data_IF_588830662737
#
_entry.id   IF_588830662737
#
_cell.length_a   1.000
_cell.length_b   1.000
_cell.length_c   1.000
_cell.angle_alpha   90.00
_cell.angle_beta   90.00
_cell.angle_gamma   90.00
#
_symmetry.space_group_name_H-M   'P 1'
#
loop_
_entity.id
_entity.type
_entity.pdbx_description
1 polymer ?
#
# COMPACT_ATOMS: atom_id res chain seq x y z
N UNK A 1 16.11 -30.43 -15.88
CA UNK A 1 16.87 -29.59 -15.02
C UNK A 1 16.27 -28.40 -14.52
N UNK A 2 14.90 -28.59 -13.75
CA UNK A 2 14.17 -27.41 -13.02
C UNK A 2 15.00 -27.32 -12.56
N UNK A 3 15.64 -25.96 -11.97
CA UNK A 3 16.15 -25.10 -10.75
C UNK A 3 15.31 -25.13 -9.98
N UNK A 4 15.43 -25.87 -8.54
CA UNK A 4 14.31 -25.50 -7.38
C UNK A 4 14.03 -23.88 -7.02
N UNK A 5 13.54 -23.70 -7.30
CA UNK A 5 13.38 -22.31 -7.27
C UNK A 5 12.15 -21.86 -5.56
N UNK A 6 13.08 -23.34 -4.74
CA UNK A 6 12.14 -23.43 -3.57
C UNK A 6 12.34 -22.87 -2.27
N UNK A 7 14.14 -21.79 -2.33
CA UNK A 7 14.34 -21.27 -1.21
C UNK A 7 14.37 -19.73 -1.53
N UNK A 8 13.34 -18.97 -2.27
CA UNK A 8 12.89 -17.67 -1.88
C UNK A 8 12.92 -17.17 -0.37
N UNK A 9 14.13 -17.33 0.49
CA UNK A 9 13.61 -17.23 1.77
C UNK A 9 12.32 -16.60 2.59
N UNK A 10 11.28 -17.54 3.28
CA UNK A 10 10.27 -16.38 4.16
C UNK A 10 11.64 -15.86 4.96
N UNK A 11 11.35 -15.05 5.42
CA UNK A 11 11.83 -13.72 6.68
C UNK A 11 12.10 -14.53 8.03
N UNK A 12 12.87 -14.02 8.29
CA UNK A 12 13.88 -15.22 9.33
C UNK A 12 13.68 -14.48 10.81
N UNK A 13 13.70 -15.39 11.51
CA UNK A 13 13.20 -15.66 13.14
C UNK A 13 14.79 -14.94 13.75
N UNK A 14 14.61 -13.56 14.61
CA UNK A 14 15.87 -13.53 14.66
C UNK A 14 15.76 -14.14 16.18
N UNK A 15 14.78 -14.14 17.24
CA UNK A 15 14.83 -14.58 18.24
C UNK A 15 13.83 -15.88 18.36
N UNK A 16 14.27 -16.78 18.58
CA UNK A 16 13.03 -18.46 18.10
C UNK A 16 12.13 -17.93 20.00
N UNK A 17 11.72 -19.17 19.49
CA UNK A 17 10.55 -19.13 20.53
C UNK A 17 10.60 -20.11 22.16
N UNK A 18 12.00 -20.70 22.24
CA UNK A 18 12.70 -21.25 23.34
C UNK A 18 13.40 -20.44 23.76
N UNK A 19 13.42 -19.35 23.39
CA UNK A 19 14.60 -18.52 24.30
C UNK A 19 13.76 -17.53 25.15
N UNK A 20 14.42 -17.15 26.33
CA UNK A 20 13.45 -16.84 27.64
C UNK A 20 13.33 -15.24 27.27
N UNK A 21 12.52 -14.72 27.44
CA UNK A 21 11.65 -12.93 27.19
C UNK A 21 11.63 -12.77 28.72
N UNK A 22 12.03 -11.44 29.15
CA UNK A 22 12.17 -11.08 30.21
C UNK A 22 10.82 -10.27 29.97
N UNK A 23 9.89 -10.50 31.41
CA UNK A 23 8.67 -9.93 31.02
C UNK A 23 8.30 -9.04 32.55
N UNK A 24 8.13 -8.19 32.65
CA UNK A 24 7.78 -7.16 33.90
C UNK A 24 6.33 -6.86 33.86
N UNK A 25 5.39 -7.12 34.76
CA UNK A 25 3.81 -6.70 34.60
C UNK A 25 3.38 -7.62 33.62
N UNK A 26 2.51 -6.81 32.74
CA UNK A 26 1.05 -7.72 32.21
C UNK A 26 1.74 -7.96 30.46
N UNK A 27 2.46 -8.59 30.25
CA UNK A 27 2.42 -9.52 28.69
C UNK A 27 2.46 -10.99 28.28
N UNK A 28 1.76 -11.51 28.00
CA UNK A 28 1.84 -12.94 27.48
C UNK A 28 2.10 -13.17 26.29
N UNK A 29 2.46 -14.22 25.81
CA UNK A 29 2.77 -14.97 24.51
C UNK A 29 1.66 -15.56 23.86
N UNK A 30 1.20 -15.35 22.62
CA UNK A 30 0.37 -15.87 22.03
C UNK A 30 -1.39 -15.54 22.79
N UNK A 31 -1.18 -14.50 23.79
CA UNK A 31 -2.27 -13.49 23.97
C UNK A 31 -2.98 -12.61 23.34
N UNK A 32 -2.21 -12.12 22.58
CA UNK A 32 -2.56 -10.65 22.04
C UNK A 32 -3.82 -10.47 21.22
N UNK A 33 -4.44 -9.49 21.40
CA UNK A 33 -5.38 -9.21 20.94
C UNK A 33 -5.13 -8.16 19.68
N UNK A 34 -5.62 -8.14 18.53
CA UNK A 34 -7.53 -8.76 18.17
C UNK A 34 -6.84 -10.49 17.75
N UNK A 35 -7.92 -11.20 17.97
CA UNK A 35 -7.82 -12.56 17.95
C UNK A 35 -9.12 -12.80 16.88
N UNK A 36 -9.38 -11.21 16.13
CA UNK A 36 -10.17 -11.81 14.93
C UNK A 36 -10.45 -11.71 13.81
N UNK A 37 -10.77 -12.11 12.96
CA UNK A 37 -10.58 -12.71 11.36
C UNK A 37 -9.62 -11.27 10.77
N UNK A 38 -9.78 -10.39 10.79
CA UNK A 38 -8.86 -9.18 10.51
C UNK A 38 -7.42 -9.13 10.29
N UNK A 39 -7.11 -9.77 11.75
CA UNK A 39 -5.46 -10.46 11.35
C UNK A 39 -4.95 -11.58 10.57
N UNK A 40 -5.88 -12.48 9.61
CA UNK A 40 -5.42 -13.82 9.01
C UNK A 40 -3.97 -13.50 8.53
N UNK A 41 -3.22 -12.54 8.32
CA UNK A 41 -2.51 -12.40 7.42
C UNK A 41 -0.87 -12.62 9.03
N UNK A 42 -0.86 -12.16 9.80
CA UNK A 42 -0.42 -12.76 11.44
C UNK A 42 -0.52 -14.20 11.17
N UNK A 43 -1.51 -14.57 11.80
CA UNK A 43 -2.09 -15.87 12.02
C UNK A 43 -1.68 -16.65 10.97
N UNK A 44 -1.54 -16.72 9.73
CA UNK A 44 -1.17 -17.35 8.90
C UNK A 44 0.13 -17.92 8.63
N UNK A 45 1.18 -16.09 8.97
CA UNK A 45 2.34 -16.52 8.91
C UNK A 45 3.19 -17.26 10.36
N UNK A 46 2.09 -17.37 11.57
CA UNK A 46 2.52 -17.73 12.79
C UNK A 46 2.36 -19.15 12.69
N UNK A 47 1.22 -19.45 12.27
CA UNK A 47 0.96 -21.45 11.33
C UNK A 47 2.31 -22.06 10.50
N UNK A 48 2.64 -20.71 9.49
CA UNK A 48 3.89 -21.45 8.92
C UNK A 48 5.29 -21.04 9.30
N UNK A 49 5.21 -20.56 10.68
CA UNK A 49 6.67 -20.50 11.72
C UNK A 49 5.78 -20.34 12.84
N UNK A 50 5.57 -21.37 13.43
CA UNK A 50 5.21 -21.92 14.69
C UNK A 50 6.40 -21.13 15.67
N UNK A 51 7.08 -20.71 15.51
CA UNK A 51 8.10 -20.34 15.95
C UNK A 51 7.90 -18.46 16.56
N UNK A 52 6.83 -18.09 15.80
CA UNK A 52 6.82 -16.66 15.87
C UNK A 52 5.55 -16.64 17.28
N UNK A 53 6.54 -15.71 18.13
CA UNK A 53 5.58 -15.39 19.14
C UNK A 53 4.71 -14.03 18.70
N UNK A 54 3.67 -14.13 19.54
CA UNK A 54 2.98 -12.58 19.52
C UNK A 54 2.25 -12.05 21.07
N UNK A 55 3.43 -10.97 21.48
CA UNK A 55 3.08 -10.88 22.81
C UNK A 55 2.22 -10.21 22.62
N UNK A 56 1.24 -9.58 23.78
CA UNK A 56 0.00 -8.93 24.04
C UNK A 56 0.14 -8.26 25.27
N UNK A 57 0.35 -7.02 25.60
CA UNK A 57 -0.17 -6.45 26.82
C UNK A 57 -1.65 -6.52 27.52
N UNK A 58 -3.01 -6.54 26.30
CA UNK A 58 -4.20 -6.51 26.63
C UNK A 58 -4.94 -7.62 27.17
N UNK A 59 -4.79 -8.15 28.26
CA UNK A 59 -5.62 -9.57 29.21
C UNK A 59 -6.96 -9.10 29.31
N UNK A 60 -7.91 -8.51 28.68
CA UNK A 60 -9.26 -8.17 29.07
C UNK A 60 -9.31 -6.55 30.26
N UNK A 61 -8.18 -5.76 29.92
CA UNK A 61 -8.57 -4.88 30.85
C UNK A 61 -7.22 -3.99 30.41
N UNK A 62 -7.32 -2.80 29.79
CA UNK A 62 -6.96 -1.40 29.29
C UNK A 62 -5.89 -0.85 30.24
N UNK A 63 -6.42 -1.37 31.74
CA UNK A 63 -5.39 -0.60 32.61
C UNK A 63 -3.83 -1.31 32.79
N UNK A 64 -3.52 -2.53 32.68
CA UNK A 64 -2.64 -3.79 32.72
C UNK A 64 -1.59 -3.10 32.12
N UNK A 65 -0.28 -2.79 32.79
CA UNK A 65 0.69 -2.07 32.18
C UNK A 65 1.91 -3.01 32.54
N UNK A 66 3.58 -2.82 31.88
CA UNK A 66 4.11 -4.10 31.57
C UNK A 66 5.10 -3.48 30.59
N UNK A 67 6.43 -4.25 30.94
CA UNK A 67 7.67 -4.15 29.98
C UNK A 67 8.21 -5.78 29.52
N UNK A 68 8.26 -5.63 28.30
CA UNK A 68 8.94 -7.12 27.47
C UNK A 68 10.22 -7.00 26.93
N UNK A 69 10.99 -7.50 27.52
CA UNK A 69 12.22 -7.31 26.48
C UNK A 69 12.37 -8.52 26.09
N UNK A 70 13.59 -8.46 25.08
CA UNK A 70 13.40 -10.08 24.72
C UNK A 70 14.92 -10.18 24.57
N UNK A 71 15.35 -11.48 24.31
CA UNK A 71 16.86 -12.12 24.10
C UNK A 71 17.45 -11.27 23.18
N UNK A 72 19.01 -11.17 23.33
CA UNK A 72 19.91 -10.19 22.84
C UNK A 72 19.66 -11.01 20.89
N UNK A 73 19.83 -10.48 20.07
CA UNK A 73 19.97 -10.72 19.00
C UNK A 73 20.79 -10.00 17.91
N UNK A 74 21.57 -10.03 16.46
CA UNK A 74 22.12 -9.22 15.72
C UNK A 74 20.84 -8.40 14.95
N UNK A 75 21.23 -6.99 15.18
CA UNK A 75 20.70 -6.28 14.58
C UNK A 75 20.62 -6.34 13.05
N UNK A 76 19.26 -6.64 12.06
CA UNK A 76 19.63 -7.11 10.53
C UNK A 76 19.74 -5.42 9.91
N UNK A 77 19.81 -5.98 8.20
CA UNK A 77 19.52 -4.35 8.04
C UNK A 77 18.22 -3.69 7.83
N UNK A 78 17.16 -4.37 7.43
CA UNK A 78 15.88 -4.39 7.45
C UNK A 78 14.92 -5.40 8.80
N UNK A 79 15.02 -4.93 10.12
CA UNK A 79 14.15 -5.26 10.80
C UNK A 79 12.43 -5.04 10.68
N UNK A 80 11.82 -6.26 10.58
CA UNK A 80 10.54 -6.71 10.47
C UNK A 80 9.81 -6.80 11.99
N UNK A 81 8.37 -6.33 12.28
CA UNK A 81 7.57 -6.63 13.14
C UNK A 81 6.32 -6.97 13.12
N UNK A 82 5.31 -7.60 13.65
CA UNK A 82 4.20 -7.50 13.67
C UNK A 82 3.88 -6.78 14.92
N UNK A 83 2.89 -5.52 14.61
CA UNK A 83 2.37 -5.00 15.85
C UNK A 83 1.10 -4.66 15.76
N UNK A 84 0.38 -4.74 17.31
CA UNK A 84 -1.19 -4.09 17.24
C UNK A 84 -0.76 -3.12 18.12
N UNK A 85 -2.52 -2.77 18.42
CA UNK A 85 -2.50 -2.05 19.47
C UNK A 85 -2.07 -0.24 19.29
N UNK A 86 -1.64 0.39 20.33
CA UNK A 86 -1.15 1.89 20.55
C UNK A 86 0.52 1.83 21.05
N UNK A 87 1.65 1.83 20.22
CA UNK A 87 3.03 1.95 20.12
C UNK A 87 3.47 3.32 20.47
N UNK A 88 2.54 4.31 19.84
CA UNK A 88 2.82 5.96 19.89
C UNK A 88 2.40 6.35 20.71
N UNK A 89 1.10 5.62 21.67
CA UNK A 89 0.05 6.39 22.64
C UNK A 89 1.12 6.58 23.72
N UNK A 90 0.16 7.36 24.74
CA UNK A 90 0.69 7.95 25.80
C UNK A 90 1.26 6.78 27.00
N UNK A 91 2.33 7.16 27.25
CA UNK A 91 2.83 6.20 28.12
C UNK A 91 3.63 4.46 27.99
N UNK A 92 3.26 4.17 26.20
CA UNK A 92 3.43 3.53 25.52
C UNK A 92 4.93 3.56 24.76
N UNK A 93 6.11 2.56 24.47
CA UNK A 93 6.49 2.57 23.93
C UNK A 93 7.61 1.27 23.21
N UNK A 94 8.01 1.75 22.07
CA UNK A 94 8.76 0.83 21.53
C UNK A 94 9.73 1.09 20.96
N UNK A 95 10.78 0.38 21.27
CA UNK A 95 12.71 0.62 21.15
C UNK A 95 13.03 -0.74 21.16
N UNK A 96 14.49 -0.17 20.33
CA UNK A 96 15.62 -1.10 20.21
C UNK A 96 16.63 -0.35 20.93
N UNK A 97 17.54 -1.27 21.60
CA UNK A 97 18.32 -1.34 22.70
C UNK A 97 19.73 -1.62 22.17
N UNK A 98 20.71 -1.27 22.01
CA UNK A 98 22.05 -1.87 21.54
C UNK A 98 22.68 -1.99 23.04
N UNK A 99 23.55 -2.95 23.01
CA UNK A 99 23.63 -3.48 24.25
C UNK A 99 25.04 -3.02 24.86
N UNK A 100 25.66 -2.51 23.47
CA UNK A 100 27.03 -1.98 23.74
C UNK A 100 27.65 -0.76 24.07
N UNK A 101 26.47 0.20 24.24
CA UNK A 101 26.46 1.53 24.32
C UNK A 101 24.92 2.06 25.37
N UNK A 102 24.38 0.70 25.47
CA UNK A 102 22.56 1.37 25.40
C UNK A 102 22.06 2.61 24.74
N UNK A 103 22.44 2.66 23.43
CA UNK A 103 22.00 3.68 22.72
C UNK A 103 20.63 3.08 22.22
N UNK A 104 19.52 3.94 22.52
CA UNK A 104 18.04 3.71 22.24
C UNK A 104 17.39 3.86 20.79
N UNK A 105 17.22 3.02 20.14
CA UNK A 105 15.97 3.44 18.88
C UNK A 105 14.92 3.37 18.45
N UNK A 106 13.87 4.31 18.56
CA UNK A 106 11.88 4.39 18.89
C UNK A 106 11.87 3.87 17.94
N UNK A 107 10.75 2.79 17.50
CA UNK A 107 10.94 2.10 16.34
C UNK A 107 9.39 3.04 16.08
N UNK A 108 9.10 4.05 15.63
CA UNK A 108 8.08 4.90 15.90
C UNK A 108 6.99 4.66 14.43
N UNK A 109 5.55 3.83 14.81
CA UNK A 109 5.11 3.75 13.82
C UNK A 109 4.05 5.21 12.96
N UNK A 110 4.45 5.51 11.70
CA UNK A 110 3.20 6.21 10.95
C UNK A 110 2.20 6.60 11.13
N UNK A 111 1.66 5.48 11.26
CA UNK A 111 0.17 4.70 11.17
C UNK A 111 -0.32 4.20 12.39
N UNK A 112 -0.81 5.05 13.45
CA UNK A 112 -1.00 3.84 14.78
C UNK A 112 -1.66 2.15 14.50
N UNK A 113 -1.71 1.23 14.83
CA UNK A 113 -2.35 -0.01 14.81
C UNK A 113 -3.43 -0.55 15.00
N UNK A 114 -3.94 -0.14 15.53
CA UNK A 114 -4.96 0.29 16.34
C UNK A 114 -5.44 -1.21 16.79
N UNK A 115 -6.33 -1.79 16.65
CA UNK A 115 -7.36 -2.56 16.99
C UNK A 115 -6.87 -4.09 15.56
N UNK A 116 -5.68 -4.00 14.99
CA UNK A 116 -5.25 -4.66 13.73
C UNK A 116 -3.28 -4.98 14.20
N UNK A 117 -3.26 -5.87 13.17
CA UNK A 117 -2.00 -6.56 12.87
C UNK A 117 -1.20 -5.87 12.02
N UNK A 118 -0.30 -5.00 12.40
CA UNK A 118 0.36 -4.01 10.92
C UNK A 118 1.73 -5.14 10.64
N UNK A 119 1.77 -5.21 9.28
CA UNK A 119 3.08 -5.62 9.16
C UNK A 119 4.22 -4.52 8.83
N UNK A 120 5.51 -4.44 9.59
CA UNK A 120 5.74 -3.16 9.92
C UNK A 120 7.41 -3.81 9.40
N UNK A 121 8.09 -2.86 8.96
CA UNK A 121 9.29 -2.78 9.06
C UNK A 121 10.43 -1.33 8.83
N UNK A 122 11.73 -2.05 9.21
CA UNK A 122 12.69 -0.60 9.54
C UNK A 122 13.80 -0.55 9.03
N UNK A 123 14.20 0.00 7.95
CA UNK A 123 15.94 0.15 7.66
C UNK A 123 16.76 0.48 8.85
N UNK A 124 17.52 -0.35 9.31
CA UNK A 124 18.29 0.26 10.63
C UNK A 124 19.40 0.68 10.24
N UNK A 125 19.91 1.78 11.36
CA UNK A 125 20.93 2.39 11.03
C UNK A 125 22.62 1.54 10.84
N UNK A 126 23.14 2.06 9.81
CA UNK A 126 24.66 1.39 9.54
C UNK A 126 25.05 0.83 10.52
N UNK A 127 25.60 2.07 11.39
CA UNK A 127 26.48 1.41 12.87
C UNK A 127 25.63 1.16 13.46
N UNK A 128 23.99 0.75 13.56
CA UNK A 128 23.55 -0.86 14.53
C UNK A 128 23.95 -1.88 13.55
N UNK A 129 24.08 -1.96 12.66
CA UNK A 129 23.79 -3.79 11.89
C UNK A 129 24.98 -4.61 12.76
N UNK A 130 24.59 -5.39 12.95
CA UNK A 130 25.04 -6.97 13.04
C UNK A 130 25.60 -6.76 15.02
N UNK A 131 25.44 -5.61 15.49
CA UNK A 131 25.09 -5.21 17.06
C UNK A 131 24.87 -6.01 17.91
N UNK A 132 24.92 -6.33 18.56
CA UNK A 132 23.67 -7.12 19.94
C UNK A 132 23.04 -6.00 20.47
N UNK A 133 21.65 -6.26 19.94
CA UNK A 133 20.47 -5.26 20.39
C UNK A 133 19.49 -6.19 21.01
N UNK A 134 18.51 -5.53 21.76
CA UNK A 134 17.32 -6.21 21.69
C UNK A 134 15.85 -5.25 21.84
N UNK A 135 14.90 -6.16 21.51
CA UNK A 135 14.09 -5.44 21.64
C UNK A 135 13.23 -4.62 22.42
N UNK A 136 12.95 -3.83 23.27
CA UNK A 136 11.92 -3.50 24.20
C UNK A 136 10.51 -3.28 23.95
N UNK A 137 9.65 -3.17 24.14
CA UNK A 137 8.36 -3.25 24.86
C UNK A 137 7.96 -2.43 26.10
N UNK A 138 7.36 -1.27 26.22
CA UNK A 138 6.81 -1.13 27.42
C UNK A 138 5.10 -0.27 27.25
N UNK A 139 4.10 -0.81 27.80
CA UNK A 139 2.89 -1.00 28.09
C UNK A 139 2.85 0.32 29.58
N UNK A 140 3.14 1.54 29.18
CA UNK A 140 2.56 2.39 29.80
C UNK A 140 1.42 3.36 30.44
N UNK A 141 0.52 2.94 29.31
CA UNK A 141 -0.92 3.14 29.41
C UNK A 141 -1.65 3.01 30.01
N UNK A 142 -2.41 3.88 31.12
CA UNK A 142 -3.36 3.33 31.53
C UNK A 142 -4.90 3.96 31.31
N UNK A 143 -4.98 4.56 29.98
CA UNK A 143 -6.15 5.08 29.36
C UNK A 143 -6.72 3.89 28.63
N UNK A 144 -7.76 4.34 27.93
CA UNK A 144 -8.86 3.53 27.43
C UNK A 144 -8.05 2.90 25.74
N UNK A 145 -8.06 1.69 25.35
CA UNK A 145 -7.29 1.70 24.08
C UNK A 145 -5.66 1.47 24.39
N UNK A 146 -4.92 1.36 25.43
CA UNK A 146 -3.68 2.02 25.84
C UNK A 146 -2.95 1.01 25.88
N UNK A 147 -3.32 -0.24 24.87
CA UNK A 147 -2.19 -1.66 25.04
C UNK A 147 -1.02 -1.90 23.94
N UNK A 148 -0.19 -2.58 23.52
CA UNK A 148 0.39 -2.99 22.74
C UNK A 148 0.11 -4.68 22.74
N UNK A 149 0.44 -5.09 21.21
CA UNK A 149 1.21 -5.97 20.80
C UNK A 149 2.00 -6.37 19.67
N UNK A 150 3.07 -6.97 20.18
CA UNK A 150 4.50 -6.82 19.36
C UNK A 150 4.75 -8.47 18.84
N UNK A 151 5.20 -9.12 17.60
CA UNK A 151 5.82 -10.34 17.17
C UNK A 151 7.53 -10.27 18.04
N UNK A 152 7.43 -11.62 17.87
CA UNK A 152 8.96 -11.81 17.60
C UNK A 152 9.90 -11.28 16.96
N UNK A 153 11.06 -10.43 16.39
CA UNK A 153 11.65 -9.47 15.86
C UNK A 153 12.31 -10.95 14.66
N UNK A 154 12.04 -10.37 13.64
CA UNK A 154 12.23 -11.06 12.07
C UNK A 154 13.45 -10.24 11.18
N UNK A 155 14.27 -10.79 10.50
CA UNK A 155 15.17 -10.18 9.29
C UNK A 155 13.98 -10.14 8.32
N UNK A 156 13.63 -9.26 7.71
CA UNK A 156 13.17 -8.92 6.59
C UNK A 156 14.26 -9.03 5.32
N UNK A 157 14.24 -10.22 4.32
CA UNK A 157 15.38 -10.22 3.05
C UNK A 157 14.97 -9.22 1.98
N UNK A 158 15.57 -8.64 1.07
CA UNK A 158 15.83 -7.24 0.26
C UNK A 158 14.32 -7.34 -0.63
N UNK A 159 14.58 -8.69 -1.00
CA UNK A 159 13.36 -8.84 -2.03
C UNK A 159 11.77 -8.84 -1.79
N UNK A 160 11.89 -9.03 -0.32
CA UNK A 160 10.07 -9.14 0.16
C UNK A 160 10.41 -7.63 0.89
N UNK A 161 11.04 -6.69 0.80
CA UNK A 161 11.35 -5.34 1.30
C UNK A 161 11.02 -4.67 -0.25
N UNK A 162 11.84 -5.02 -1.16
CA UNK A 162 11.61 -4.95 -2.58
C UNK A 162 10.06 -4.74 -3.14
N UNK A 163 9.01 -6.17 -2.36
CA UNK A 163 7.67 -6.67 -2.74
C UNK A 163 6.47 -6.03 -1.99
N UNK A 164 6.78 -5.28 -0.83
CA UNK A 164 6.29 -4.40 -0.23
C UNK A 164 6.55 -3.22 -0.78
N UNK A 165 7.24 -2.21 -1.37
CA UNK A 165 7.53 -0.99 -1.93
C UNK A 165 6.96 -1.17 -3.68
N UNK A 166 6.75 -2.41 -4.14
CA UNK A 166 6.78 -2.88 -5.66
C UNK A 166 5.08 -2.50 -6.05
N UNK A 167 4.09 -2.39 -4.99
CA UNK A 167 2.63 -1.93 -5.29
C UNK A 167 2.69 -0.31 -5.56
N UNK A 168 3.87 0.13 -4.86
CA UNK A 168 4.04 1.77 -5.21
C UNK A 168 4.27 2.37 -6.45
N UNK A 169 5.37 1.18 -7.03
CA UNK A 169 5.90 1.25 -8.16
C UNK A 169 5.18 1.41 -9.27
N UNK A 170 4.28 -0.24 -9.11
CA UNK A 170 3.34 -0.53 -10.05
C UNK A 170 1.73 -0.06 -9.92
N UNK A 171 1.88 1.02 -9.32
CA UNK A 171 0.40 1.69 -9.34
C UNK A 171 0.35 3.08 -10.07
N UNK A 172 1.24 3.93 -10.18
CA UNK A 172 1.74 5.10 -11.03
C UNK A 172 1.51 4.28 -12.67
N UNK A 173 2.28 3.63 -13.40
CA UNK A 173 1.96 3.29 -14.51
C UNK A 173 0.45 2.16 -14.91
N UNK A 174 -0.05 1.73 -14.17
CA UNK A 174 -1.02 0.84 -14.34
C UNK A 174 -2.35 1.87 -14.21
N UNK A 175 -2.56 2.63 -12.93
CA UNK A 175 -3.01 3.80 -13.41
C UNK A 175 -2.79 4.92 -14.45
N UNK A 176 -1.64 5.50 -14.80
CA UNK A 176 -1.91 6.01 -16.15
C UNK A 176 -1.95 5.13 -17.46
N UNK A 177 -1.77 3.45 -17.51
CA UNK A 177 -2.59 2.77 -18.65
C UNK A 177 -4.42 3.07 -18.23
N UNK A 178 -4.95 2.75 -17.45
CA UNK A 178 -6.39 2.91 -16.82
C UNK A 178 -6.42 4.12 -17.68
N UNK A 179 -5.84 5.38 -16.74
CA UNK A 179 -6.59 6.77 -17.51
C UNK A 179 -6.57 6.93 -19.09
N UNK A 180 -5.36 6.44 -19.56
CA UNK A 180 -5.17 6.52 -20.97
C UNK A 180 -6.55 5.53 -21.51
N UNK A 181 -6.51 4.89 -21.45
CA UNK A 181 -7.81 3.79 -21.76
C UNK A 181 -8.93 4.18 -21.29
N UNK A 182 -9.83 4.94 -20.47
CA UNK A 182 -10.34 6.31 -20.05
C UNK A 182 -10.15 7.17 -21.33
N UNK A 183 -9.15 7.47 -21.52
CA UNK A 183 -9.69 8.40 -22.27
C UNK A 183 -10.02 8.12 -23.49
N UNK A 184 -9.19 7.29 -24.37
CA UNK A 184 -9.20 6.58 -25.64
C UNK A 184 -10.66 6.91 -26.13
N UNK A 185 -11.64 6.63 -25.88
CA UNK A 185 -12.85 6.76 -26.44
C UNK A 185 -13.71 7.98 -26.55
N UNK A 186 -13.46 8.74 -25.56
CA UNK A 186 -13.43 10.45 -25.69
C UNK A 186 -12.63 11.02 -26.34
N UNK A 187 -11.29 10.66 -26.46
CA UNK A 187 -10.58 11.50 -27.64
C UNK A 187 -10.63 10.75 -28.86
N UNK A 188 -11.45 9.72 -29.37
CA UNK A 188 -11.39 9.73 -30.98
C UNK A 188 -12.63 10.44 -31.33
N UNK A 189 -13.67 10.30 -30.57
CA UNK A 189 -14.94 11.09 -30.51
C UNK A 189 -14.64 12.91 -30.59
N UNK A 190 -14.43 13.33 -29.61
CA UNK A 190 -13.80 14.59 -30.07
C UNK A 190 -12.70 15.04 -30.91
N UNK A 191 -11.80 14.50 -31.09
CA UNK A 191 -10.98 14.44 -32.85
C UNK A 191 -11.86 14.32 -33.78
N UNK A 192 -12.59 13.54 -34.05
CA UNK A 192 -13.60 13.44 -34.67
C UNK A 192 -15.01 14.62 -34.97
N UNK A 193 -15.10 15.37 -34.28
CA UNK A 193 -15.89 16.37 -34.22
C UNK A 193 -15.50 17.09 -34.36
N UNK A 194 -14.10 17.30 -33.82
CA UNK A 194 -13.38 18.55 -34.47
C UNK A 194 -12.65 18.98 -35.80
N UNK A 195 -12.67 17.31 -36.37
CA UNK A 195 -12.47 17.41 -37.83
C UNK A 195 -13.57 17.98 -38.58
N UNK A 196 -14.90 17.87 -38.25
CA UNK A 196 -16.18 18.03 -38.71
C UNK A 196 -16.82 19.39 -38.59
N UNK A 197 -16.44 20.06 -37.08
CA UNK A 197 -16.39 21.50 -36.56
C UNK A 197 -15.73 22.43 -35.94
N UNK A 198 -15.47 23.64 -36.08
CA UNK A 198 -14.95 24.36 -35.35
C UNK A 198 -15.10 24.66 -33.88
N UNK A 199 -15.29 24.13 -33.34
CA UNK A 199 -15.39 23.68 -31.79
C UNK A 199 -13.82 23.92 -31.06
N UNK A 200 -14.10 25.02 -30.11
CA UNK A 200 -13.03 25.30 -28.85
C UNK A 200 -12.38 24.05 -28.61
N UNK A 201 -11.51 24.27 -28.10
CA UNK A 201 -10.30 23.13 -27.91
C UNK A 201 -11.01 22.93 -26.16
N UNK A 202 -11.33 23.49 -25.57
CA UNK A 202 -11.88 23.46 -23.97
C UNK A 202 -13.07 22.85 -24.12
N UNK A 203 -14.39 22.66 -24.95
CA UNK A 203 -15.39 22.19 -25.47
C UNK A 203 -15.11 20.79 -26.22
N UNK A 204 -14.28 20.06 -26.46
CA UNK A 204 -13.62 18.75 -26.76
C UNK A 204 -12.61 18.16 -25.56
N UNK A 205 -12.14 18.39 -24.72
CA UNK A 205 -11.86 17.41 -23.69
C UNK A 205 -13.49 17.77 -23.02
N UNK A 206 -14.31 18.86 -22.91
CA UNK A 206 -15.51 18.07 -21.99
C UNK A 206 -16.32 16.96 -22.42
N UNK A 207 -16.49 17.15 -23.63
CA UNK A 207 -17.02 16.03 -24.67
C UNK A 207 -16.73 14.69 -24.57
N UNK A 208 -15.33 14.93 -24.46
CA UNK A 208 -14.31 13.61 -24.11
C UNK A 208 -14.74 12.75 -23.31
N UNK A 209 -14.22 13.32 -22.05
CA UNK A 209 -14.52 13.18 -20.73
C UNK A 209 -15.47 12.22 -20.58
N UNK A 210 -16.83 13.22 -20.69
CA UNK A 210 -18.62 13.07 -20.77
C UNK A 210 -18.61 12.15 -21.60
N UNK A 211 -18.21 11.42 -22.91
CA UNK A 211 -18.87 10.42 -23.26
C UNK A 211 -17.84 9.39 -22.65
N UNK A 212 -16.31 9.12 -22.41
CA UNK A 212 -16.03 8.18 -21.60
C UNK A 212 -16.28 8.12 -20.63
N UNK A 213 -16.90 8.58 -20.21
CA UNK A 213 -18.26 8.22 -18.62
C UNK A 213 -19.19 7.69 -19.18
N UNK A 214 -19.82 8.30 -19.80
CA UNK A 214 -21.28 7.67 -20.53
C UNK A 214 -20.97 6.08 -20.83
N UNK A 215 -20.10 6.13 -21.81
CA UNK A 215 -19.55 4.76 -22.06
C UNK A 215 -19.17 3.35 -21.02
N UNK A 216 -18.38 3.95 -20.07
CA UNK A 216 -18.09 3.43 -19.10
C UNK A 216 -19.40 2.82 -18.12
N UNK A 217 -20.36 4.15 -18.28
CA UNK A 217 -21.64 3.39 -17.29
C UNK A 217 -22.35 3.02 -17.68
N UNK A 218 -22.45 2.74 -18.85
CA UNK A 218 -23.11 1.91 -20.04
C UNK A 218 -22.72 0.60 -19.85
N UNK A 219 -21.32 0.39 -19.80
CA UNK A 219 -20.62 -1.22 -20.13
C UNK A 219 -20.75 -1.59 -18.47
N UNK A 220 -20.77 -0.55 -17.56
CA UNK A 220 -21.07 -1.63 -16.29
C UNK A 220 -22.60 -2.48 -15.75
N UNK A 221 -23.78 -1.55 -17.17
CA UNK A 221 -24.81 -2.44 -16.79
C UNK A 221 -24.99 -3.54 -18.01
N UNK A 222 -23.91 -3.63 -18.88
CA UNK A 222 -23.90 -4.30 -19.85
C UNK A 222 -22.92 -5.72 -19.01
N UNK A 223 -22.04 -5.36 -18.50
CA UNK A 223 -21.63 -6.25 -17.58
C UNK A 223 -22.04 -6.76 -16.57
N UNK A 224 -23.20 -5.97 -15.89
CA UNK A 224 -23.97 -6.85 -15.15
C UNK A 224 -25.01 -7.87 -15.58
N UNK A 225 -25.95 -7.33 -16.61
CA UNK A 225 -26.67 -8.41 -16.99
C UNK A 225 -25.95 -9.44 -17.63
N UNK A 226 -25.12 -9.68 -18.72
CA UNK A 226 -23.97 -10.50 -19.11
C UNK A 226 -22.65 -10.21 -19.68
N UNK A 227 -21.55 -11.40 -18.74
CA UNK A 227 -19.66 -10.55 -18.92
C UNK A 227 -19.36 -10.63 -20.19
N UNK A 228 -20.01 -11.70 -21.05
CA UNK A 228 -19.97 -11.88 -22.27
C UNK A 228 -19.73 -10.27 -22.91
N UNK A 229 -21.12 -9.97 -22.71
CA UNK A 229 -21.52 -9.07 -23.68
C UNK A 229 -20.80 -7.80 -22.92
N UNK A 230 -20.12 -7.39 -21.97
CA UNK A 230 -19.72 -6.34 -21.49
C UNK A 230 -18.10 -6.91 -21.92
N UNK A 231 -17.59 -7.87 -22.35
CA UNK A 231 -16.43 -8.00 -22.59
C UNK A 231 -16.52 -7.91 -24.43
N UNK A 232 -17.25 -7.80 -25.06
CA UNK A 232 -17.61 -7.49 -26.52
C UNK A 232 -17.63 -5.96 -26.97
N UNK A 233 -18.71 -5.41 -25.54
CA UNK A 233 -18.90 -4.12 -26.42
C UNK A 233 -17.48 -3.31 -25.42
N UNK A 234 -16.81 -3.87 -24.75
CA UNK A 234 -15.63 -3.13 -24.73
C UNK A 234 -14.73 -3.13 -25.57
N UNK A 235 -14.50 -4.42 -26.27
CA UNK A 235 -12.99 -4.86 -27.05
C UNK A 235 -14.03 -3.82 -28.42
N UNK A 236 -15.37 -3.49 -28.21
CA UNK A 236 -15.56 -2.79 -29.82
C UNK A 236 -15.48 -1.30 -29.42
N UNK A 237 -15.58 -1.13 -28.34
CA UNK A 237 -15.11 0.56 -28.32
C UNK A 237 -13.66 0.90 -28.39
N UNK A 238 -12.98 0.07 -27.91
CA UNK A 238 -11.14 0.10 -27.99
C UNK A 238 -10.85 0.39 -29.04
N UNK A 239 -11.56 -0.96 -30.14
CA UNK A 239 -11.40 -1.42 -31.75
C UNK A 239 -11.70 0.49 -32.39
N UNK A 240 -12.59 0.28 -32.19
CA UNK A 240 -13.96 1.67 -32.99
C UNK A 240 -12.79 2.90 -32.85
N UNK A 241 -12.87 3.45 -31.51
CA UNK A 241 -12.03 4.33 -31.04
C UNK A 241 -10.20 4.74 -31.34
N UNK A 242 -9.55 2.97 -31.75
CA UNK A 242 -8.38 3.04 -32.13
C UNK A 242 -8.87 3.57 -33.45
N UNK A 243 -9.36 2.99 -34.48
CA UNK A 243 -9.66 3.31 -35.90
C UNK A 243 -9.61 4.60 -36.11
N UNK A 244 -10.62 5.17 -35.15
CA UNK A 244 -10.72 6.59 -35.42
C UNK A 244 -9.77 7.96 -35.07
N UNK A 245 -8.80 7.17 -34.05
CA UNK A 245 -7.48 7.95 -33.53
C UNK A 245 -6.92 7.35 -35.17
N UNK A 246 -6.15 6.26 -35.64
CA UNK A 246 -5.75 5.89 -36.37
C UNK A 246 -5.71 6.71 -37.67
N UNK A 247 -7.39 6.45 -38.32
CA UNK A 247 -7.23 7.69 -39.57
C UNK A 247 -6.98 9.26 -39.45
N UNK A 248 -7.62 9.84 -37.96
CA UNK A 248 -7.10 11.04 -37.80
C UNK A 248 -5.35 11.39 -37.91
N UNK A 249 -5.01 10.19 -37.79
CA UNK A 249 -3.30 10.86 -37.88
C UNK A 249 -2.93 10.58 -39.05
N UNK A 250 -3.82 9.82 -39.55
CA UNK A 250 -3.35 9.28 -41.10
C UNK A 250 -3.37 10.63 -41.66
N UNK A 251 -4.62 10.99 -41.55
CA UNK A 251 -5.40 12.33 -42.57
C UNK A 251 -4.29 13.49 -41.80
N UNK A 252 -3.64 13.86 -41.21
CA UNK A 252 -3.14 14.83 -40.92
C UNK A 252 -1.71 15.12 -41.63
N UNK A 253 -1.23 13.49 -41.75
CA UNK A 253 0.45 13.58 -42.30
C UNK A 253 0.28 13.47 -44.01
N UNK A 254 -0.13 13.83 -44.97
CA UNK A 254 -0.01 14.08 -46.29
C UNK A 254 1.15 15.10 -46.69
N UNK A 255 2.80 14.68 -46.13
CA UNK A 255 3.90 15.45 -46.83
C UNK A 255 4.12 16.30 -46.00
N UNK A 256 5.59 15.94 -45.62
CA UNK A 256 7.04 16.98 -44.88
C UNK A 256 6.61 17.95 -45.10
N UNK A 257 6.79 18.67 -43.95
CA UNK A 257 7.53 20.01 -43.76
C UNK A 257 6.85 20.92 -42.06
N UNK A 258 5.74 20.33 -41.45
CA UNK A 258 5.82 21.19 -40.36
C UNK A 258 5.97 20.43 -38.77
N UNK A 259 7.17 20.01 -38.60
CA UNK A 259 7.55 19.33 -37.24
C UNK A 259 7.09 20.29 -36.03
N UNK A 260 6.73 21.63 -36.48
CA UNK A 260 6.38 22.19 -35.21
C UNK A 260 4.62 22.34 -35.47
N UNK A 261 4.15 21.20 -34.18
CA UNK A 261 4.21 20.92 -32.91
C UNK A 261 3.72 19.90 -32.58
N UNK A 262 3.79 18.91 -32.31
CA UNK A 262 3.18 17.70 -31.67
C UNK A 262 2.74 17.97 -30.33
N UNK A 263 2.97 19.40 -30.06
CA UNK A 263 2.47 19.73 -28.56
C UNK A 263 1.02 19.96 -28.24
N UNK A 264 0.21 19.08 -27.40
CA UNK A 264 -1.11 19.05 -27.63
C UNK A 264 -0.95 20.90 -26.97
N UNK A 265 -2.03 21.94 -27.29
CA UNK A 265 -1.92 22.84 -26.61
C UNK A 265 -2.80 23.11 -25.30
N UNK A 266 -2.27 23.86 -24.62
CA UNK A 266 -1.79 24.14 -23.17
C UNK A 266 -3.64 23.73 -22.47
N UNK A 267 -4.30 24.18 -23.67
CA UNK A 267 -5.99 24.34 -23.08
C UNK A 267 -6.39 22.62 -22.97
N UNK A 268 -5.97 21.64 -23.78
CA UNK A 268 -6.29 20.48 -23.56
C UNK A 268 -5.46 19.52 -22.47
N UNK A 269 -3.80 19.74 -22.24
CA UNK A 269 -2.98 19.47 -21.44
C UNK A 269 -3.20 19.70 -19.99
N UNK A 270 -3.28 20.94 -19.84
CA UNK A 270 -3.61 21.29 -18.61
C UNK A 270 -4.89 20.35 -17.73
N UNK A 271 -5.89 20.71 -18.57
CA UNK A 271 -7.04 19.91 -17.27
C UNK A 271 -6.83 18.34 -17.89
N UNK A 272 -6.20 17.76 -18.47
CA UNK A 272 -5.87 16.77 -18.51
C UNK A 272 -4.96 16.16 -17.38
N UNK A 273 -3.95 16.45 -16.91
CA UNK A 273 -2.61 17.12 -16.41
C UNK A 273 -3.75 16.69 -14.78
N UNK A 274 -4.71 18.17 -14.39
CA UNK A 274 -5.44 17.83 -13.15
C UNK A 274 -5.86 17.06 -13.10
N UNK A 275 -6.95 15.95 -13.42
CA UNK A 275 -7.40 15.29 -13.58
C UNK A 275 -6.87 13.77 -13.64
N UNK A 276 -5.62 13.94 -13.82
CA UNK A 276 -5.04 12.61 -13.45
C UNK A 276 -3.90 13.04 -12.15
N UNK A 277 -3.68 14.46 -11.90
CA UNK A 277 -3.20 14.31 -10.65
C UNK A 277 -4.20 14.17 -9.69
N UNK A 278 -5.44 14.49 -9.64
CA UNK A 278 -6.00 14.22 -8.88
C UNK A 278 -6.69 12.90 -8.25
N UNK A 279 -7.37 12.10 -9.56
CA UNK A 279 -7.07 10.72 -9.74
C UNK A 279 -6.06 10.10 -8.97
N UNK A 280 -4.83 10.55 -9.04
CA UNK A 280 -3.81 9.57 -8.75
C UNK A 280 -3.66 10.09 -7.13
N UNK A 281 -3.78 11.27 -6.48
CA UNK A 281 -3.88 11.90 -4.87
C UNK A 281 -5.01 10.82 -4.38
N UNK A 282 -6.09 10.79 -4.82
CA UNK A 282 -7.60 10.01 -4.46
C UNK A 282 -6.88 8.60 -4.38
N UNK A 283 -6.82 7.62 -5.48
CA UNK A 283 -6.35 6.31 -5.42
C UNK A 283 -5.25 6.25 -4.63
N UNK A 284 -3.80 7.47 -4.12
CA UNK A 284 -3.83 7.19 -2.73
C UNK A 284 -4.24 6.56 -1.71
N UNK A 285 -5.17 7.75 -1.48
CA UNK A 285 -6.14 7.93 0.10
C UNK A 285 -7.12 6.49 -0.45
N UNK A 286 -7.61 5.82 -1.19
CA UNK A 286 -8.12 4.63 -1.04
C UNK A 286 -7.13 3.49 -0.77
N UNK A 287 -5.61 3.23 -1.40
CA UNK A 287 -4.90 2.76 -0.47
C UNK A 287 -4.22 2.33 0.77
N UNK A 288 -4.59 4.07 1.50
CA UNK A 288 -4.41 4.41 3.01
C UNK A 288 -5.95 4.99 3.49
N UNK A 289 -6.44 3.81 3.78
CA UNK A 289 -7.94 3.97 4.39
C UNK A 289 -7.42 4.88 4.89
N UNK A 290 -8.23 6.40 5.09
CA UNK A 290 -8.36 7.79 6.05
C UNK A 290 -9.25 6.87 7.48
N UNK A 291 -8.99 7.02 8.23
CA UNK A 291 -9.54 5.80 9.56
C UNK A 291 -10.80 7.46 9.70
N UNK A 292 -12.19 7.37 9.56
CA UNK A 292 -12.94 8.35 10.11
C UNK A 292 -12.70 8.58 11.59
N UNK A 293 -12.20 9.83 11.79
CA UNK A 293 -11.74 10.57 13.35
C UNK A 293 -13.64 10.16 13.78
N UNK A 294 -13.50 9.55 14.47
CA UNK A 294 -14.83 9.32 15.32
C UNK A 294 -14.52 10.56 16.29
N UNK A 295 -15.57 11.40 16.17
CA UNK A 295 -16.14 11.99 16.74
C UNK A 295 -16.23 11.46 18.18
N UNK A 296 -15.58 12.16 18.94
CA UNK A 296 -16.13 11.28 20.68
C UNK A 296 -16.85 12.44 21.14
N UNK A 297 -17.92 11.33 21.34
CA UNK A 297 -18.74 11.69 22.81
C UNK A 297 -18.36 11.29 23.67
#
# INVERSE_FOLDING_TARGET
MLLGISTLRSDQLLVPSNQPWSVVGQFKANSAFPFEERGYRVLREQRQDPGLLLWGSWLGDDRLTGRLISPMFKAPLILKLYIAGYPNGEGNQLLLERQDTHAQLALKLLRPATEKWLDTRWLLPLDWQGKPTRLVAVDGSQTHGGWLGISSPLQSNGFSWLQFQLPMLVIPPLYLLHFLLFLVPGLGLAIWLRQHHPYPNSWLVMVGVLWSSLLGYLGFWIYFLNYILGFLFSLGIILTSGIVLGQSVRHRFPGSERSQSWRLPTDILVPLLLMFCTGLVLSRGALCPHRTVGETG
#
